data_IF_377709585402
#
_entry.id   IF_377709585402
#
_cell.length_a   1.000
_cell.length_b   1.000
_cell.length_c   1.000
_cell.angle_alpha   90.00
_cell.angle_beta   90.00
_cell.angle_gamma   90.00
#
_symmetry.space_group_name_H-M   'P 1'
#
loop_
_entity.id
_entity.type
_entity.pdbx_description
1 polymer ?
#
# COMPACT_ATOMS: atom_id res chain seq x y z
N UNK A 1 23.73 32.21 5.93
CA UNK A 1 23.40 32.00 4.81
C UNK A 1 23.72 30.86 4.42
N UNK A 2 22.47 29.64 4.50
CA UNK A 2 21.56 29.15 4.80
C UNK A 2 20.45 28.06 5.18
N UNK A 3 19.76 28.05 6.52
CA UNK A 3 19.74 27.10 6.76
C UNK A 3 18.85 26.09 6.16
N UNK A 4 18.66 24.92 6.88
CA UNK A 4 17.67 23.77 6.28
C UNK A 4 18.71 22.77 5.97
N UNK A 5 19.45 21.51 5.94
CA UNK A 5 19.30 20.05 6.66
C UNK A 5 18.19 19.74 6.43
N UNK A 6 17.13 19.25 5.33
CA UNK A 6 16.21 18.74 5.29
C UNK A 6 15.74 17.29 6.52
N UNK A 7 15.17 17.39 7.24
CA UNK A 7 14.49 15.89 8.01
C UNK A 7 13.92 15.10 7.42
N UNK A 8 14.48 15.03 5.84
CA UNK A 8 13.77 14.16 4.63
C UNK A 8 15.14 12.96 4.81
N UNK A 9 14.46 11.76 5.16
CA UNK A 9 14.90 10.30 5.25
C UNK A 9 15.72 10.18 4.23
N UNK A 10 15.21 10.74 2.90
CA UNK A 10 15.46 10.29 1.48
C UNK A 10 15.90 11.32 1.02
N UNK A 11 16.82 11.87 0.46
CA UNK A 11 17.47 13.09 -0.44
C UNK A 11 18.46 12.72 -1.78
N UNK A 12 18.50 13.53 -2.86
CA UNK A 12 19.39 13.16 -3.79
C UNK A 12 20.59 13.80 -3.78
N UNK A 13 21.33 13.05 -4.38
CA UNK A 13 23.01 13.44 -4.46
C UNK A 13 22.97 14.98 -4.29
N UNK A 14 22.14 16.21 -5.13
CA UNK A 14 22.17 17.58 -4.74
C UNK A 14 21.53 18.13 -3.14
N UNK A 15 21.39 17.33 -2.23
CA UNK A 15 20.99 17.35 -0.92
C UNK A 15 19.73 18.05 -1.07
N UNK A 16 18.91 17.38 -1.89
CA UNK A 16 17.31 17.68 -1.77
C UNK A 16 16.23 16.32 -1.63
N UNK A 17 15.08 16.94 -1.40
CA UNK A 17 14.38 15.69 -0.76
C UNK A 17 13.88 15.16 -2.11
N UNK A 18 14.20 13.62 -1.81
CA UNK A 18 13.82 12.92 -3.19
C UNK A 18 11.84 13.09 -3.84
N UNK A 19 11.65 13.37 -4.56
CA UNK A 19 10.91 13.56 -5.40
C UNK A 19 9.78 12.15 -5.79
N UNK A 20 8.61 12.59 -5.62
CA UNK A 20 7.26 11.81 -5.91
C UNK A 20 7.85 10.76 -7.22
N UNK A 21 8.00 11.82 -8.08
CA UNK A 21 8.04 11.86 -9.78
C UNK A 21 9.51 11.01 -9.73
N UNK A 22 10.38 11.07 -9.18
CA UNK A 22 11.66 10.47 -9.29
C UNK A 22 11.51 8.82 -8.96
N UNK A 23 11.09 8.83 -7.78
CA UNK A 23 10.54 7.55 -7.24
C UNK A 23 9.54 6.71 -8.31
N UNK A 24 8.76 7.36 -8.67
CA UNK A 24 8.08 6.54 -9.28
C UNK A 24 8.49 6.20 -11.01
N UNK A 25 9.48 7.47 -11.61
CA UNK A 25 10.71 6.81 -12.85
C UNK A 25 11.12 5.49 -12.50
N UNK A 26 11.94 5.91 -11.37
CA UNK A 26 13.03 4.76 -11.28
C UNK A 26 11.97 3.54 -10.61
N UNK A 27 10.85 3.43 -10.43
CA UNK A 27 10.11 2.38 -10.41
C UNK A 27 9.52 1.71 -11.28
N UNK A 28 9.38 2.55 -12.36
CA UNK A 28 8.70 1.99 -13.51
C UNK A 28 10.23 1.98 -14.81
N UNK A 29 11.19 1.89 -14.88
CA UNK A 29 12.15 1.24 -15.10
C UNK A 29 13.01 -0.10 -14.86
N UNK A 30 12.48 -0.14 -13.30
CA UNK A 30 12.85 -1.21 -13.29
C UNK A 30 11.57 -2.39 -13.62
N UNK A 31 9.86 -2.26 -13.27
CA UNK A 31 9.16 -3.19 -14.38
C UNK A 31 9.36 -3.33 -15.58
N UNK A 32 9.70 -2.39 -16.28
CA UNK A 32 9.88 -2.22 -17.28
C UNK A 32 11.21 -3.42 -17.62
N UNK A 33 12.26 -3.49 -17.26
CA UNK A 33 13.21 -4.15 -17.00
C UNK A 33 13.11 -5.39 -16.55
N UNK A 34 12.11 -5.90 -15.83
CA UNK A 34 11.52 -7.27 -15.58
C UNK A 34 9.89 -7.52 -16.30
N UNK A 35 10.24 -6.88 -17.52
CA UNK A 35 8.95 -7.38 -18.72
C UNK A 35 7.40 -7.38 -17.96
N UNK A 36 7.42 -6.45 -17.23
CA UNK A 36 6.20 -5.96 -16.58
C UNK A 36 5.70 -4.57 -17.26
N UNK A 37 4.39 -4.53 -17.55
CA UNK A 37 4.05 -2.83 -18.18
C UNK A 37 4.11 -2.27 -16.96
N UNK A 38 4.80 -0.98 -16.72
CA UNK A 38 5.46 -0.23 -15.97
C UNK A 38 3.82 0.86 -16.05
N UNK A 39 3.07 0.97 -17.14
CA UNK A 39 2.35 2.02 -17.64
C UNK A 39 1.09 1.56 -16.48
N UNK A 40 0.74 0.38 -16.04
CA UNK A 40 -0.47 -0.23 -14.68
C UNK A 40 -0.09 0.07 -13.60
N UNK A 41 1.12 0.81 -13.10
CA UNK A 41 1.49 1.05 -12.08
C UNK A 41 1.77 2.48 -11.81
N UNK A 42 1.32 3.22 -10.66
CA UNK A 42 2.03 4.43 -10.48
C UNK A 42 1.81 4.23 -8.39
N UNK A 43 2.02 5.40 -8.30
CA UNK A 43 1.83 5.40 -6.36
C UNK A 43 0.88 4.88 -5.58
N UNK A 44 0.17 5.33 -6.32
CA UNK A 44 -1.40 4.69 -5.80
C UNK A 44 -1.65 3.50 -5.90
N UNK A 45 -1.14 2.74 -7.04
CA UNK A 45 -0.91 1.28 -6.93
C UNK A 45 0.07 0.52 -5.66
N UNK A 46 1.46 1.39 -5.38
CA UNK A 46 1.67 0.93 -4.28
C UNK A 46 1.28 1.08 -3.01
N UNK A 47 0.23 1.70 -2.47
CA UNK A 47 -0.76 1.92 -1.38
C UNK A 47 -1.93 1.10 -1.55
N UNK A 48 -2.72 0.67 -2.66
CA UNK A 48 -2.92 -0.47 -2.82
C UNK A 48 -2.42 -1.51 -2.31
N UNK A 49 -1.60 -2.01 -2.87
CA UNK A 49 -0.84 -3.09 -2.51
C UNK A 49 -0.40 -2.85 -0.80
N UNK A 50 0.16 -1.60 -0.26
CA UNK A 50 0.38 -2.05 0.71
C UNK A 50 -0.94 -1.99 2.03
N UNK A 51 -2.27 -1.19 1.74
CA UNK A 51 -3.18 -1.26 2.20
C UNK A 51 -3.90 -2.93 2.11
N UNK A 52 -4.16 -3.51 1.37
CA UNK A 52 -3.98 -4.61 0.75
C UNK A 52 -3.33 -6.32 1.92
N UNK A 53 -1.93 -5.98 1.91
CA UNK A 53 -0.70 -6.43 2.25
C UNK A 53 -1.16 -6.32 3.64
N UNK A 54 -1.24 -5.26 4.34
CA UNK A 54 -1.36 -4.84 5.92
C UNK A 54 -2.77 -5.53 6.47
N UNK A 55 -3.87 -5.77 5.51
CA UNK A 55 -4.90 -6.60 6.20
C UNK A 55 -5.09 -8.26 5.91
N UNK A 56 -4.44 -8.32 4.82
CA UNK A 56 -3.75 -10.18 4.80
C UNK A 56 -2.67 -10.44 5.78
N UNK A 57 -1.88 -9.74 6.34
CA UNK A 57 -1.76 -9.87 7.73
C UNK A 57 -2.56 -9.71 9.39
N UNK A 58 -3.62 -9.52 8.88
CA UNK A 58 -4.35 -8.80 9.84
C UNK A 58 -4.21 -8.10 10.74
N UNK A 59 -3.12 -6.74 10.32
CA UNK A 59 -3.08 -5.93 11.14
C UNK A 59 -4.51 -4.47 11.39
N UNK A 60 -4.89 -4.59 12.69
CA UNK A 60 -6.00 -3.25 12.97
C UNK A 60 -6.35 -2.52 12.24
N UNK A 61 -7.43 -2.46 11.94
CA UNK A 61 -7.92 -1.06 10.73
C UNK A 61 -7.25 0.28 11.15
N UNK A 62 -7.32 0.14 12.37
CA UNK A 62 -6.88 2.01 12.86
C UNK A 62 -5.18 1.77 12.87
N UNK A 63 -4.59 0.76 13.10
CA UNK A 63 -3.07 0.93 12.55
C UNK A 63 -2.48 1.17 10.82
N UNK A 64 -3.72 0.14 10.00
CA UNK A 64 -3.62 0.53 8.60
C UNK A 64 -3.89 1.87 8.36
N UNK A 65 -5.18 2.22 8.75
CA UNK A 65 -5.19 4.00 8.48
C UNK A 65 -4.24 4.55 9.08
N UNK A 66 -3.75 4.84 10.04
CA UNK A 66 -2.39 5.50 10.58
C UNK A 66 -0.94 5.37 9.94
N UNK A 67 -0.99 3.95 9.62
CA UNK A 67 0.42 3.94 8.62
C UNK A 67 0.67 4.27 7.27
N UNK A 68 -1.13 4.09 6.70
CA UNK A 68 -1.11 5.18 5.30
C UNK A 68 -1.53 7.09 5.71
N UNK A 69 -1.50 6.70 6.42
CA UNK A 69 -2.12 8.58 6.79
C UNK A 69 -2.97 8.86 6.10
N UNK A 70 -4.28 8.18 6.71
CA UNK A 70 -5.51 8.61 6.16
C UNK A 70 -5.91 8.82 7.25
N UNK A 71 -7.00 10.18 6.63
CA UNK A 71 -7.51 10.83 7.62
C UNK A 71 -9.26 10.22 8.11
N UNK A 72 -9.64 9.21 7.14
CA UNK A 72 -10.89 8.77 6.92
C UNK A 72 -10.64 7.19 6.33
N UNK A 73 -11.93 6.70 6.48
CA UNK A 73 -11.97 4.95 6.11
C UNK A 73 -11.79 4.93 4.75
N UNK A 74 -11.26 5.79 3.78
CA UNK A 74 -11.17 5.78 2.31
C UNK A 74 -10.28 4.73 2.19
N UNK A 75 -9.43 4.11 2.63
CA UNK A 75 -8.21 3.04 2.68
C UNK A 75 -9.29 1.68 2.43
N UNK A 76 -10.29 1.43 2.96
CA UNK A 76 -11.35 0.60 2.73
C UNK A 76 -11.23 0.43 1.30
N UNK A 77 -11.80 1.23 0.12
CA UNK A 77 -11.44 1.14 -0.81
C UNK A 77 -10.32 -0.01 -1.53
N UNK A 78 -9.07 0.53 -0.95
CA UNK A 78 -7.86 -0.14 -1.45
C UNK A 78 -7.67 -1.31 -0.99
N UNK A 79 -8.38 -1.98 -0.04
CA UNK A 79 -8.06 -3.56 0.33
C UNK A 79 -8.74 -4.45 -0.58
N UNK A 80 -8.32 -5.31 -1.14
CA UNK A 80 -9.08 -5.81 -2.66
C UNK A 80 -9.06 -7.12 -1.97
N UNK A 81 -10.20 -7.50 -1.37
CA UNK A 81 -10.47 -8.72 -0.39
C UNK A 81 -10.49 -10.20 -1.74
N UNK A 82 -9.61 -10.95 -1.51
CA UNK A 82 -9.44 -12.10 -2.40
C UNK A 82 -11.23 -13.11 -2.29
N UNK A 83 -11.11 -14.00 -3.65
CA UNK A 83 -12.94 -14.70 -3.00
C UNK A 83 -12.35 -15.39 -2.52
N UNK A 84 -10.94 -16.03 -2.20
CA UNK A 84 -10.29 -17.10 -1.05
C UNK A 84 -10.86 -16.73 0.29
N UNK A 85 -10.58 -15.12 0.96
CA UNK A 85 -11.28 -15.90 1.71
C UNK A 85 -12.44 -14.83 2.32
N UNK A 86 -13.40 -14.47 1.29
CA UNK A 86 -14.59 -14.63 1.53
C UNK A 86 -15.45 -16.05 1.21
N UNK A 87 -14.64 -17.25 0.39
CA UNK A 87 -15.08 -18.67 0.33
C UNK A 87 -15.08 -19.11 1.84
N UNK A 88 -13.91 -18.40 2.91
CA UNK A 88 -13.52 -18.98 3.93
C UNK A 88 -14.21 -18.41 5.09
N UNK A 89 -15.09 -17.02 5.03
CA UNK A 89 -15.67 -16.32 5.76
C UNK A 89 -17.17 -16.90 5.48
N UNK A 90 -17.75 -17.51 4.12
CA UNK A 90 -18.86 -18.14 4.42
C UNK A 90 -18.70 -19.60 5.27
N UNK A 91 -17.81 -20.76 4.93
CA UNK A 91 -17.69 -21.49 5.09
C UNK A 91 -17.55 -21.16 7.09
N UNK A 92 -17.17 -20.50 7.26
CA UNK A 92 -16.95 -20.10 8.95
C UNK A 92 -18.41 -20.04 9.40
N UNK A 93 -19.36 -19.35 8.75
CA UNK A 93 -21.00 -18.75 8.90
C UNK A 93 -21.81 -19.95 9.35
N UNK A 94 -21.47 -20.74 8.15
CA UNK A 94 -22.13 -22.13 7.44
C UNK A 94 -21.51 -23.15 8.72
N UNK A 95 -20.92 -23.15 9.60
CA UNK A 95 -20.58 -23.81 10.43
C UNK A 95 -20.82 -23.67 11.89
N UNK A 96 -20.61 -22.46 11.48
CA UNK A 96 -21.03 -21.53 13.42
C UNK A 96 -22.70 -21.72 13.09
N UNK A 97 -23.63 -22.31 12.89
CA UNK A 97 -25.26 -22.25 12.65
C UNK A 97 -25.79 -23.80 12.85
N UNK A 98 -24.61 -24.77 12.16
CA UNK A 98 -25.03 -26.22 12.58
C UNK A 98 -24.75 -26.58 13.68
N UNK A 99 -23.95 -25.56 15.05
CA UNK A 99 -23.54 -26.36 16.55
C UNK A 99 -24.27 -25.54 17.45
N UNK A 100 -25.60 -24.71 16.61
CA UNK A 100 -26.39 -24.77 17.78
C UNK A 100 -27.66 -25.30 17.46
#
# INVERSE_FOLDING_TARGET
MSSITSDALFVSDDGNPLSRQFFIKHVKIILDNLGLESKNYNGHSFRIGAATTAQEVRLEDHLIKTLGRWSSDCYTRYIHTSPKVIQQAQNQLVSSISLS
#
